data_IF_003423779735
#
_entry.id   IF_003423779735
#
_cell.length_a   1.000
_cell.length_b   1.000
_cell.length_c   1.000
_cell.angle_alpha   90.00
_cell.angle_beta   90.00
_cell.angle_gamma   90.00
#
_symmetry.space_group_name_H-M   'P 1'
#
loop_
_entity.id
_entity.type
_entity.pdbx_description
1 polymer ?
#
# COMPACT_ATOMS: atom_id res chain seq x y z
N UNK A 1 42.32 -4.50 30.44
CA UNK A 1 40.76 -3.88 30.45
C UNK A 1 39.39 -4.51 30.14
N UNK A 2 39.21 -5.51 30.79
CA UNK A 2 38.41 -6.17 30.65
C UNK A 2 36.54 -5.77 30.91
N UNK A 3 36.50 -4.55 31.93
CA UNK A 3 35.71 -3.87 32.43
C UNK A 3 34.63 -3.90 31.25
N UNK A 4 34.86 -3.07 30.14
CA UNK A 4 34.03 -2.15 28.78
C UNK A 4 33.46 -3.00 28.22
N UNK A 5 34.14 -4.67 28.07
CA UNK A 5 33.31 -5.79 27.04
C UNK A 5 32.34 -6.33 27.89
N UNK A 6 32.58 -6.41 29.20
CA UNK A 6 31.02 -6.48 30.26
C UNK A 6 30.24 -5.09 30.32
N UNK A 7 30.49 -4.30 30.01
CA UNK A 7 29.47 -3.26 30.22
C UNK A 7 28.55 -3.19 28.75
N UNK A 8 29.26 -3.65 27.87
CA UNK A 8 28.90 -3.52 26.33
C UNK A 8 27.83 -4.61 26.18
N UNK A 9 28.19 -6.04 26.85
CA UNK A 9 27.59 -7.07 26.74
C UNK A 9 25.93 -6.63 27.58
N UNK A 10 25.98 -6.22 28.81
CA UNK A 10 25.24 -5.87 29.75
C UNK A 10 24.10 -5.39 29.09
N UNK A 11 25.08 -4.05 28.64
CA UNK A 11 24.04 -2.78 27.83
C UNK A 11 23.20 -3.78 26.55
N UNK A 12 23.59 -4.22 25.99
CA UNK A 12 23.02 -5.59 24.60
C UNK A 12 22.01 -6.15 25.27
N UNK A 13 22.22 -6.61 26.37
CA UNK A 13 20.85 -7.50 26.90
C UNK A 13 20.08 -7.03 27.64
N UNK A 14 20.14 -5.91 27.59
CA UNK A 14 18.85 -4.49 28.55
C UNK A 14 18.23 -4.14 27.56
N UNK A 15 18.86 -4.28 26.10
CA UNK A 15 17.31 -3.92 24.53
C UNK A 15 16.84 -5.06 24.50
N UNK A 16 17.34 -6.07 24.18
CA UNK A 16 16.65 -7.32 24.04
C UNK A 16 14.82 -7.71 24.32
N UNK A 17 14.65 -7.12 25.75
CA UNK A 17 12.74 -7.29 25.65
C UNK A 17 12.48 -5.71 25.28
N UNK A 18 13.16 -4.80 25.27
CA UNK A 18 12.79 -3.44 24.30
C UNK A 18 12.07 -4.06 22.97
N UNK A 19 13.09 -4.65 22.49
CA UNK A 19 12.72 -5.54 21.26
C UNK A 19 10.81 -5.46 20.89
N UNK A 20 10.95 -6.41 21.59
CA UNK A 20 9.56 -6.71 21.31
C UNK A 20 8.21 -5.85 21.87
N UNK A 21 8.65 -4.79 22.26
CA UNK A 21 7.60 -3.46 22.60
C UNK A 21 7.61 -2.74 21.21
N UNK A 22 9.12 -2.54 20.80
CA UNK A 22 9.06 -1.91 19.59
C UNK A 22 8.38 -2.49 18.11
N UNK A 23 8.16 -3.63 18.16
CA UNK A 23 7.97 -5.15 17.19
C UNK A 23 6.01 -4.36 17.03
N UNK A 24 5.50 -3.77 17.79
CA UNK A 24 4.17 -3.38 17.73
C UNK A 24 4.02 -2.01 17.41
N UNK A 25 4.91 -1.33 17.30
CA UNK A 25 5.26 0.51 17.24
C UNK A 25 6.07 0.79 16.26
N UNK A 26 5.54 0.50 14.58
CA UNK A 26 5.88 1.30 13.61
C UNK A 26 3.87 1.40 13.04
N UNK A 27 3.24 0.96 13.72
CA UNK A 27 1.86 1.36 13.15
C UNK A 27 0.93 1.17 14.55
N UNK A 28 -0.13 1.57 14.91
CA UNK A 28 -0.87 1.30 15.84
C UNK A 28 -2.16 0.98 15.13
N UNK A 29 -2.20 -0.59 14.00
CA UNK A 29 -2.78 -0.98 13.36
C UNK A 29 -3.43 -1.73 14.64
N UNK A 30 -4.75 -1.45 14.99
CA UNK A 30 -5.67 -2.48 15.93
C UNK A 30 -6.61 -2.98 14.71
N UNK A 31 -5.93 -3.66 14.42
CA UNK A 31 -7.15 -5.15 13.75
C UNK A 31 -8.67 -4.88 14.46
N UNK A 32 -9.24 -4.61 15.51
CA UNK A 32 -10.21 -4.69 15.43
C UNK A 32 -10.95 -3.23 15.28
N UNK A 33 -10.09 -2.02 15.19
CA UNK A 33 -10.11 -0.47 14.77
C UNK A 33 -11.08 -0.55 13.60
N UNK A 34 -12.10 -0.34 13.15
CA UNK A 34 -13.17 -0.26 12.43
C UNK A 34 -12.80 1.22 11.80
N UNK A 35 -12.04 1.56 10.48
CA UNK A 35 -12.11 3.08 10.30
C UNK A 35 -13.52 3.65 9.94
N UNK A 36 -14.31 4.15 10.99
CA UNK A 36 -15.63 5.20 11.37
C UNK A 36 -15.04 6.45 10.31
N UNK A 37 -15.71 6.29 9.17
CA UNK A 37 -15.52 7.16 8.00
C UNK A 37 -16.94 8.10 8.08
N UNK A 38 -16.36 9.30 8.97
CA UNK A 38 -17.66 10.70 9.13
C UNK A 38 -18.03 11.10 8.06
N UNK A 39 -18.82 10.52 6.77
CA UNK A 39 -18.75 10.93 5.57
C UNK A 39 -20.32 11.26 5.66
N UNK A 40 -20.43 12.64 4.73
CA UNK A 40 -21.62 13.72 4.83
C UNK A 40 -22.90 12.49 4.39
N UNK A 41 -24.00 12.15 4.78
CA UNK A 41 -25.55 11.70 3.98
C UNK A 41 -25.23 11.84 2.59
N UNK A 42 -24.46 11.34 2.12
CA UNK A 42 -25.00 11.10 0.65
C UNK A 42 -26.16 11.19 -0.10
N UNK A 43 -26.90 12.17 -0.79
CA UNK A 43 -28.15 12.05 -1.55
C UNK A 43 -27.92 10.98 -2.36
N UNK A 44 -28.97 9.86 -2.72
CA UNK A 44 -28.89 9.18 -4.28
C UNK A 44 -28.15 9.62 -5.57
N UNK A 45 -28.84 11.03 -5.79
CA UNK A 45 -28.22 11.84 -7.04
C UNK A 45 -26.71 11.34 -7.02
N UNK A 46 -26.41 12.32 -5.84
CA UNK A 46 -24.97 12.06 -5.62
C UNK A 46 -23.81 11.19 -5.59
N UNK A 47 -24.48 9.71 -5.74
CA UNK A 47 -24.22 8.64 -5.23
C UNK A 47 -24.16 8.32 -6.69
N UNK A 48 -25.31 8.30 -7.38
CA UNK A 48 -25.30 8.22 -9.41
C UNK A 48 -24.97 9.19 -10.37
N UNK A 49 -24.41 10.21 -9.40
CA UNK A 49 -23.51 11.20 -9.79
C UNK A 49 -21.82 10.60 -9.85
N UNK A 50 -21.39 10.09 -8.50
CA UNK A 50 -20.34 9.93 -8.69
C UNK A 50 -20.10 8.12 -9.48
N UNK A 51 -21.23 7.77 -9.52
CA UNK A 51 -21.00 6.35 -10.37
C UNK A 51 -20.61 6.31 -11.98
N UNK A 52 -21.62 7.55 -12.46
CA UNK A 52 -21.56 8.04 -13.67
C UNK A 52 -20.10 8.69 -13.99
N UNK A 53 -19.74 9.32 -13.16
CA UNK A 53 -18.46 10.13 -13.49
C UNK A 53 -17.00 8.75 -13.49
N UNK A 54 -17.03 7.98 -12.52
CA UNK A 54 -16.30 6.67 -12.27
C UNK A 54 -16.54 5.84 -13.65
N UNK A 55 -17.55 5.61 -13.87
CA UNK A 55 -17.20 4.76 -15.18
C UNK A 55 -16.95 5.40 -16.26
N UNK A 56 -17.06 6.71 -16.51
CA UNK A 56 -16.41 7.44 -17.94
C UNK A 56 -14.86 7.54 -17.51
N UNK A 57 -13.93 7.80 -16.83
CA UNK A 57 -13.17 7.81 -16.09
C UNK A 57 -12.41 6.50 -16.45
N UNK A 58 -13.12 5.07 -15.84
CA UNK A 58 -12.38 3.84 -16.10
C UNK A 58 -12.32 3.64 -17.36
N UNK A 59 -13.32 4.01 -18.53
CA UNK A 59 -13.34 3.93 -19.58
C UNK A 59 -12.03 4.12 -20.39
N UNK A 60 -12.09 5.98 -20.00
CA UNK A 60 -10.45 6.26 -20.60
C UNK A 60 -9.22 5.14 -20.38
N UNK A 61 -9.57 5.52 -18.90
CA UNK A 61 -8.10 4.46 -18.59
C UNK A 61 -7.85 3.08 -19.43
N UNK A 62 -9.06 2.19 -19.49
CA UNK A 62 -9.39 1.08 -19.98
C UNK A 62 -9.04 1.09 -21.34
N UNK A 63 -8.77 2.29 -22.53
CA UNK A 63 -8.78 2.44 -23.34
C UNK A 63 -7.19 2.59 -23.69
N UNK A 64 -6.91 3.58 -22.57
CA UNK A 64 -5.27 3.78 -22.61
C UNK A 64 -4.52 2.10 -22.66
N UNK A 65 -4.98 1.83 -21.57
CA UNK A 65 -4.34 -0.30 -20.72
C UNK A 65 -4.37 -0.85 -22.10
N UNK A 66 -5.32 -0.98 -23.10
CA UNK A 66 -5.80 -1.53 -23.90
C UNK A 66 -4.36 -1.01 -25.28
N UNK A 67 -4.52 -0.20 -25.35
CA UNK A 67 -3.42 1.08 -26.52
C UNK A 67 -2.23 0.87 -26.56
N UNK A 68 -2.07 1.12 -24.57
CA UNK A 68 -0.36 0.31 -24.39
C UNK A 68 -0.01 -1.04 -24.78
N UNK A 69 -1.37 -1.98 -24.32
CA UNK A 69 -1.31 -3.32 -24.49
C UNK A 69 -1.05 -4.05 -25.79
N UNK A 70 -1.83 -3.59 -26.85
CA UNK A 70 -1.30 -3.82 -27.97
C UNK A 70 -0.08 -3.56 -28.69
N UNK A 71 0.50 -2.36 -28.18
CA UNK A 71 1.87 -2.00 -28.88
C UNK A 71 2.80 -2.53 -28.37
N UNK A 72 3.01 -3.24 -27.28
CA UNK A 72 4.09 -3.99 -26.67
C UNK A 72 3.58 -5.55 -27.30
N UNK A 73 2.26 -6.31 -26.97
CA UNK A 73 2.42 -7.27 -28.08
C UNK A 73 2.70 -6.99 -29.47
N UNK A 74 2.15 -6.19 -30.13
CA UNK A 74 2.69 -5.87 -31.50
C UNK A 74 4.44 -5.71 -31.20
N UNK A 75 5.04 -5.35 -31.10
CA UNK A 75 6.36 -5.47 -30.60
C UNK A 75 6.83 -6.64 -30.39
N UNK A 76 6.17 -7.07 -29.35
CA UNK A 76 7.02 -8.66 -29.09
C UNK A 76 6.56 -9.74 -30.13
N UNK A 77 5.98 -9.64 -30.97
CA UNK A 77 5.31 -10.03 -31.80
C UNK A 77 6.54 -10.19 -33.45
N UNK A 78 6.51 -9.14 -33.25
CA UNK A 78 8.09 -8.43 -34.52
C UNK A 78 9.72 -8.88 -33.87
N UNK A 79 9.66 -8.92 -32.61
CA UNK A 79 11.16 -9.24 -32.32
C UNK A 79 10.98 -10.73 -32.57
N UNK A 80 9.91 -11.62 -32.22
CA UNK A 80 9.66 -13.22 -32.66
C UNK A 80 9.93 -13.30 -34.05
N UNK A 81 9.43 -12.60 -34.79
CA UNK A 81 9.36 -13.20 -36.23
C UNK A 81 10.43 -12.33 -37.26
N UNK A 82 11.19 -11.37 -36.60
CA UNK A 82 12.43 -11.49 -36.95
C UNK A 82 13.25 -12.05 -36.85
#
# INVERSE_FOLDING_TARGET
MPSNAMNVINYNRSQLPQRDRFKNVLGGYNKRRKVEYDLPKATPQQLKMIRHKLKKENQILWLKVIGVSLLILGGLLWVVMS
#
